data_IF_500306206744
#
_entry.id   IF_500306206744
#
_cell.length_a   1.000
_cell.length_b   1.000
_cell.length_c   1.000
_cell.angle_alpha   90.00
_cell.angle_beta   90.00
_cell.angle_gamma   90.00
#
_symmetry.space_group_name_H-M   'P 1'
#
loop_
_entity.id
_entity.type
_entity.pdbx_description
1 polymer ?
#
# COMPACT_ATOMS: atom_id res chain seq x y z
N UNK A 1 -32.12 -4.69 18.67
CA UNK A 1 -31.11 -4.86 19.75
C UNK A 1 -29.51 -4.28 18.74
N UNK A 2 -29.20 -3.38 20.33
CA UNK A 2 -27.79 -3.12 18.97
C UNK A 2 -26.74 -3.75 19.88
N UNK A 3 -25.88 -3.97 19.36
CA UNK A 3 -24.62 -4.35 19.97
C UNK A 3 -23.30 -3.18 19.71
N UNK A 4 -23.31 -2.45 20.39
CA UNK A 4 -22.35 -1.25 20.06
C UNK A 4 -21.05 -1.76 20.69
N UNK A 5 -19.37 -1.89 20.09
CA UNK A 5 -18.25 -2.35 20.39
C UNK A 5 -17.56 -0.95 21.05
N UNK A 6 -17.42 -0.81 22.32
CA UNK A 6 -16.52 0.77 22.67
C UNK A 6 -15.13 0.42 22.29
N UNK A 7 -14.63 1.38 22.13
CA UNK A 7 -13.32 1.49 22.05
C UNK A 7 -12.88 1.40 23.68
N UNK A 8 -12.21 0.83 23.95
CA UNK A 8 -11.16 1.17 25.72
C UNK A 8 -9.95 1.47 25.25
N UNK A 9 -9.52 2.61 25.65
CA UNK A 9 -8.26 3.42 25.51
C UNK A 9 -6.84 2.83 26.22
N UNK A 10 -5.80 3.77 26.13
CA UNK A 10 -4.55 3.59 26.93
C UNK A 10 -3.74 2.10 27.21
N UNK A 11 -2.62 2.17 26.33
CA UNK A 11 -1.30 2.09 27.63
C UNK A 11 -0.29 2.80 26.79
N UNK A 12 0.39 3.34 27.41
CA UNK A 12 1.55 4.21 27.56
C UNK A 12 2.50 3.84 27.69
N UNK A 13 4.06 3.68 27.43
CA UNK A 13 4.79 2.90 27.93
C UNK A 13 6.33 3.60 27.38
N UNK A 14 7.52 3.35 28.10
CA UNK A 14 8.48 4.22 28.23
C UNK A 14 9.58 3.97 27.64
N UNK A 15 10.72 5.15 27.46
CA UNK A 15 11.48 4.84 25.76
C UNK A 15 12.56 3.74 26.31
N UNK A 16 13.43 3.43 25.08
CA UNK A 16 14.65 2.90 25.45
C UNK A 16 15.62 2.92 24.09
N UNK A 17 16.62 4.10 25.16
CA UNK A 17 17.84 4.57 24.62
C UNK A 17 18.84 2.97 24.37
N UNK A 18 19.29 2.86 23.04
CA UNK A 18 20.35 1.89 22.91
C UNK A 18 21.19 2.20 21.63
N UNK A 19 22.29 3.05 21.41
CA UNK A 19 23.35 2.22 21.81
C UNK A 19 24.16 1.39 20.68
N UNK A 20 25.00 2.12 19.18
CA UNK A 20 25.66 0.89 18.36
C UNK A 20 25.92 -0.32 18.87
N UNK A 21 25.92 -1.54 17.92
CA UNK A 21 26.79 -2.24 18.11
C UNK A 21 26.93 -2.39 16.07
N UNK A 22 28.01 -2.15 16.18
CA UNK A 22 28.91 -2.50 14.59
C UNK A 22 29.97 -3.65 14.71
N UNK A 23 28.95 -5.16 14.85
CA UNK A 23 30.02 -6.30 14.58
C UNK A 23 29.71 -6.96 13.54
N UNK A 24 30.99 -6.83 12.63
CA UNK A 24 31.72 -7.66 11.89
C UNK A 24 31.60 -9.08 12.85
N UNK A 25 30.92 -10.10 12.37
CA UNK A 25 31.33 -11.83 12.29
C UNK A 25 30.46 -12.49 11.54
N UNK A 26 30.36 -12.89 10.66
CA UNK A 26 29.28 -13.56 10.24
C UNK A 26 29.48 -14.70 10.35
N UNK A 27 29.12 -16.10 11.05
CA UNK A 27 29.22 -17.47 10.87
C UNK A 27 28.27 -17.96 10.04
N UNK A 28 28.97 -18.31 9.04
CA UNK A 28 27.78 -19.14 8.04
C UNK A 28 27.42 -20.44 9.28
N UNK A 29 26.12 -20.71 8.91
CA UNK A 29 24.84 -21.73 8.76
C UNK A 29 24.48 -22.17 8.30
N UNK A 30 24.83 -22.57 6.97
CA UNK A 30 23.87 -23.70 6.11
C UNK A 30 22.75 -24.06 6.95
N UNK A 31 21.81 -23.33 6.00
CA UNK A 31 20.34 -24.13 5.54
C UNK A 31 20.29 -24.14 4.30
N UNK A 32 21.35 -26.01 3.72
CA UNK A 32 20.45 -26.56 2.35
C UNK A 32 19.40 -26.74 2.11
N UNK A 33 18.70 -25.77 1.29
CA UNK A 33 17.35 -26.00 0.34
C UNK A 33 17.44 -24.69 -0.74
N UNK A 34 18.79 -25.02 -1.61
CA UNK A 34 19.03 -24.01 -2.55
C UNK A 34 18.90 -24.77 -3.94
N UNK A 35 17.86 -24.14 -4.76
CA UNK A 35 17.93 -25.08 -5.85
C UNK A 35 18.82 -24.35 -6.70
N UNK A 36 20.13 -25.28 -7.52
CA UNK A 36 21.18 -25.38 -8.08
C UNK A 36 20.19 -25.04 -9.66
N UNK A 37 20.04 -23.56 -10.31
CA UNK A 37 20.07 -23.58 -11.13
C UNK A 37 21.56 -22.58 -12.57
N UNK A 38 22.23 -23.58 -12.42
CA UNK A 38 23.23 -23.19 -13.69
C UNK A 38 22.57 -23.54 -14.88
N UNK A 39 21.65 -22.83 -15.09
CA UNK A 39 20.52 -22.30 -16.55
C UNK A 39 20.95 -20.73 -16.98
N UNK A 40 21.53 -20.84 -17.58
CA UNK A 40 21.67 -19.84 -18.59
C UNK A 40 20.50 -18.38 -19.55
N UNK A 41 19.69 -18.82 -19.15
CA UNK A 41 18.60 -18.31 -19.55
C UNK A 41 17.83 -17.26 -18.35
N UNK A 42 18.52 -17.03 -17.61
CA UNK A 42 17.95 -16.05 -16.77
C UNK A 42 17.48 -14.52 -16.96
N UNK A 43 17.11 -14.06 -18.48
CA UNK A 43 16.46 -12.95 -18.91
C UNK A 43 15.42 -13.50 -19.99
N UNK A 44 14.44 -12.86 -18.88
CA UNK A 44 12.90 -12.67 -19.46
C UNK A 44 11.72 -13.11 -18.37
N UNK A 45 11.26 -11.98 -17.58
CA UNK A 45 9.93 -12.48 -17.37
C UNK A 45 9.26 -11.86 -16.15
N UNK A 46 8.83 -10.97 -15.20
CA UNK A 46 8.13 -10.30 -14.71
C UNK A 46 7.69 -11.32 -13.37
N UNK A 47 7.93 -11.28 -12.57
CA UNK A 47 6.81 -11.44 -10.89
C UNK A 47 6.64 -10.00 -10.36
N UNK A 48 5.97 -8.93 -11.39
CA UNK A 48 5.81 -7.95 -10.25
C UNK A 48 4.47 -7.90 -9.12
N UNK A 49 5.20 -8.34 -8.18
CA UNK A 49 4.22 -9.04 -6.71
C UNK A 49 4.21 -7.92 -6.00
N UNK A 50 4.90 -6.43 -6.28
CA UNK A 50 4.98 -5.53 -5.29
C UNK A 50 3.88 -4.39 -6.05
N UNK A 51 4.04 -3.00 -4.91
CA UNK A 51 3.32 -1.96 -5.58
C UNK A 51 4.34 -1.46 -6.84
N UNK A 52 4.33 -0.96 -7.62
CA UNK A 52 4.65 -0.50 -8.89
C UNK A 52 4.46 1.10 -8.54
N UNK A 53 5.77 1.70 -8.13
CA UNK A 53 6.26 3.48 -7.91
C UNK A 53 6.12 3.89 -9.47
N UNK A 54 4.86 4.87 -9.28
CA UNK A 54 4.37 5.94 -10.62
C UNK A 54 3.28 5.08 -11.40
N UNK A 55 2.30 4.11 -10.75
CA UNK A 55 1.43 3.39 -11.22
C UNK A 55 0.26 4.45 -10.52
N UNK A 56 0.41 4.88 -9.53
CA UNK A 56 -0.45 5.94 -9.11
C UNK A 56 -2.25 5.68 -9.31
N UNK A 57 -2.45 4.23 -9.53
CA UNK A 57 -4.15 3.92 -9.37
C UNK A 57 -4.47 4.10 -8.17
N UNK A 58 -3.85 3.57 -7.19
CA UNK A 58 -4.88 3.48 -6.18
C UNK A 58 -5.05 5.24 -5.38
N UNK A 59 -4.26 6.09 -6.05
CA UNK A 59 -4.40 7.55 -5.50
C UNK A 59 -5.27 7.99 -6.68
N UNK A 60 -5.88 7.40 -7.68
CA UNK A 60 -6.64 8.38 -8.79
C UNK A 60 -8.71 7.36 -8.43
N UNK A 61 -8.17 6.06 -9.37
CA UNK A 61 -9.53 5.56 -9.31
C UNK A 61 -10.83 5.35 -8.14
N UNK A 62 -9.83 4.86 -6.52
CA UNK A 62 -11.08 4.66 -5.86
C UNK A 62 -11.79 5.80 -5.23
N UNK A 63 -12.98 6.13 -4.82
CA UNK A 63 -13.62 6.82 -3.88
C UNK A 63 -12.86 6.90 -2.10
N UNK A 64 -12.55 7.81 -1.81
CA UNK A 64 -11.92 7.76 -0.47
C UNK A 64 -12.88 8.60 1.06
N UNK A 65 -13.83 8.20 1.48
CA UNK A 65 -14.14 9.26 2.65
C UNK A 65 -13.54 9.50 3.64
N UNK A 66 -12.45 9.18 4.09
CA UNK A 66 -11.82 10.04 4.90
C UNK A 66 -10.85 11.08 4.55
N UNK A 67 -10.45 11.94 5.64
CA UNK A 67 -9.16 13.48 5.35
C UNK A 67 -8.41 12.74 4.65
N UNK A 68 -8.23 13.57 3.59
CA UNK A 68 -6.21 13.76 3.44
C UNK A 68 -5.61 14.81 3.54
N UNK A 69 -4.68 15.09 3.57
CA UNK A 69 -3.44 16.30 3.68
C UNK A 69 -4.54 16.95 2.01
N UNK A 70 -4.99 17.98 2.33
CA UNK A 70 -5.27 18.81 1.46
C UNK A 70 -6.59 18.41 0.50
N UNK A 71 -7.37 17.45 1.16
CA UNK A 71 -8.93 17.20 0.81
C UNK A 71 -9.52 16.74 2.19
N UNK A 72 -10.17 17.55 2.73
CA UNK A 72 -10.65 17.14 4.17
C UNK A 72 -12.10 16.23 3.85
N UNK A 73 -12.25 17.04 3.32
CA UNK A 73 -13.99 15.51 2.84
C UNK A 73 -13.74 14.49 1.92
N UNK A 74 -12.34 14.21 1.59
CA UNK A 74 -11.99 13.02 1.29
C UNK A 74 -11.19 13.10 -0.44
N UNK A 75 -11.83 12.06 -0.76
CA UNK A 75 -11.44 11.84 -2.52
C UNK A 75 -12.18 11.19 -3.15
N UNK A 76 -12.86 11.92 -4.44
CA UNK A 76 -13.90 11.54 -5.27
C UNK A 76 -13.02 10.24 -6.27
N UNK A 77 -14.12 9.11 -6.20
CA UNK A 77 -13.46 8.23 -7.12
C UNK A 77 -13.14 9.08 -8.47
N UNK A 78 -12.05 8.60 -9.34
CA UNK A 78 -11.90 8.99 -10.95
C UNK A 78 -10.84 10.14 -10.46
N UNK A 79 -10.93 11.04 -9.47
CA UNK A 79 -10.77 12.70 -8.94
C UNK A 79 -8.93 11.93 -8.76
N UNK A 80 -8.03 12.67 -9.16
CA UNK A 80 -6.56 12.70 -9.03
C UNK A 80 -6.12 13.50 -7.44
N UNK A 81 -5.60 12.40 -6.46
CA UNK A 81 -5.10 13.26 -5.45
C UNK A 81 -4.24 14.46 -5.18
N UNK A 82 -4.25 14.57 -4.38
CA UNK A 82 -3.17 16.55 -4.68
C UNK A 82 -2.45 15.68 -4.05
N UNK A 83 -2.25 14.68 -3.51
CA UNK A 83 -0.60 14.41 -2.88
C UNK A 83 -0.03 13.38 -3.96
N UNK A 84 -0.40 13.03 -5.22
CA UNK A 84 0.09 12.80 -6.25
C UNK A 84 0.46 13.70 -7.29
N UNK A 85 2.25 13.86 -7.57
CA UNK A 85 3.06 14.21 -7.87
C UNK A 85 2.99 14.37 -9.28
N UNK A 86 3.75 15.17 -10.15
CA UNK A 86 4.01 14.52 -11.67
C UNK A 86 3.71 13.08 -12.28
N UNK A 87 5.31 12.43 -11.22
CA UNK A 87 5.26 11.30 -11.87
C UNK A 87 4.38 10.17 -11.28
N UNK A 88 3.25 10.82 -10.68
CA UNK A 88 2.22 9.72 -10.01
C UNK A 88 3.22 9.40 -8.49
N UNK A 89 4.08 9.43 -7.87
CA UNK A 89 4.48 9.74 -6.66
C UNK A 89 3.74 9.52 -6.07
N UNK A 90 3.50 9.06 -4.79
CA UNK A 90 2.26 9.54 -3.38
C UNK A 90 3.42 10.44 -2.84
N UNK A 91 3.49 11.73 -2.70
CA UNK A 91 3.95 12.75 -1.21
C UNK A 91 4.50 12.16 0.04
N UNK A 92 3.05 11.45 0.20
CA UNK A 92 3.23 10.78 1.64
C UNK A 92 3.51 9.62 1.88
N UNK A 93 4.55 8.57 1.10
CA UNK A 93 4.34 7.53 0.99
C UNK A 93 6.01 7.36 2.24
N UNK A 94 5.13 6.80 3.21
CA UNK A 94 6.33 6.60 4.21
C UNK A 94 6.30 7.45 5.28
N UNK A 95 5.14 9.00 5.04
CA UNK A 95 5.28 9.85 5.88
C UNK A 95 3.94 9.84 6.64
N UNK A 96 3.97 9.90 8.25
CA UNK A 96 3.20 9.47 9.24
C UNK A 96 1.75 9.94 9.27
N UNK A 97 1.87 11.31 7.91
CA UNK A 97 0.54 12.12 7.62
C UNK A 97 -0.16 11.08 6.71
N UNK A 98 0.32 10.03 6.46
CA UNK A 98 -0.46 9.20 5.25
C UNK A 98 -1.59 8.83 6.09
N UNK A 99 -2.83 8.73 5.37
CA UNK A 99 -4.16 8.07 6.06
C UNK A 99 -3.89 6.97 6.26
N UNK A 100 -4.93 6.51 7.13
CA UNK A 100 -4.53 4.90 7.43
C UNK A 100 -5.11 4.12 6.55
N UNK A 101 -6.25 4.45 5.85
CA UNK A 101 -6.84 4.13 4.82
C UNK A 101 -5.68 3.57 3.06
N UNK A 102 -5.05 4.85 3.28
CA UNK A 102 -3.97 4.40 2.20
C UNK A 102 -2.68 3.66 2.76
N UNK A 103 -2.97 3.13 4.05
CA UNK A 103 -1.79 2.21 4.29
C UNK A 103 -1.76 1.23 4.57
N UNK A 104 -3.37 0.85 4.65
CA UNK A 104 -4.02 -0.36 4.53
C UNK A 104 -4.08 -1.01 3.38
N UNK A 105 -4.04 -0.25 1.75
CA UNK A 105 -3.73 -0.43 0.19
C UNK A 105 -2.71 -0.89 0.19
N UNK A 106 -2.46 -2.18 -0.01
CA UNK A 106 -1.39 -2.94 0.05
C UNK A 106 -1.77 -3.46 -1.14
N UNK A 107 -0.47 -3.91 -2.20
CA UNK A 107 -0.55 -4.60 -3.56
C UNK A 107 -1.31 -5.91 -3.51
N UNK A 108 -2.53 -6.22 -4.61
CA UNK A 108 -2.92 -7.12 -4.72
C UNK A 108 -2.76 -7.77 -6.14
N UNK A 109 -2.68 -8.63 -6.58
CA UNK A 109 -2.35 -8.79 -7.74
C UNK A 109 -3.44 -8.93 -8.95
N UNK A 110 -4.76 -9.07 -8.31
CA UNK A 110 -5.84 -8.92 -8.91
C UNK A 110 -6.49 -7.74 -9.27
N UNK A 111 -6.06 -6.84 -7.97
CA UNK A 111 -6.65 -5.55 -7.94
C UNK A 111 -5.55 -4.82 -9.08
N UNK A 112 -4.07 -4.64 -9.27
CA UNK A 112 -3.10 -3.78 -9.46
C UNK A 112 -2.79 -4.41 -11.02
N UNK A 113 -2.77 -5.82 -11.22
CA UNK A 113 -2.42 -6.35 -12.75
C UNK A 113 -0.67 -6.76 -12.98
N UNK A 114 -0.90 -6.62 -13.78
CA UNK A 114 0.51 -6.63 -14.62
C UNK A 114 0.85 -4.96 -15.20
N UNK A 115 0.13 -3.95 -15.44
CA UNK A 115 -0.29 -2.74 -15.80
C UNK A 115 -0.76 -1.41 -15.10
N UNK A 116 -0.33 -0.19 -15.41
CA UNK A 116 -1.54 0.78 -14.69
C UNK A 116 -2.67 0.72 -15.12
N UNK A 117 -2.85 0.71 -16.55
CA UNK A 117 -3.99 0.85 -17.47
C UNK A 117 -4.68 -0.11 -16.40
N UNK A 118 -4.63 -2.05 -16.23
CA UNK A 118 -5.21 -2.81 -15.66
C UNK A 118 -5.48 -2.37 -14.31
N UNK A 119 -4.20 -1.48 -13.49
CA UNK A 119 -5.16 -0.94 -12.35
C UNK A 119 -6.16 -0.01 -12.30
N UNK A 120 -6.12 0.78 -13.01
CA UNK A 120 -7.33 1.45 -13.06
C UNK A 120 -8.48 1.08 -13.23
N UNK A 121 -8.77 -0.34 -14.18
CA UNK A 121 -9.66 -0.74 -14.98
C UNK A 121 -10.47 -1.77 -13.56
N UNK A 122 -9.54 -2.19 -13.44
CA UNK A 122 -10.13 -3.07 -11.54
C UNK A 122 -10.50 -2.28 -10.65
N UNK A 123 -9.68 -1.44 -10.06
CA UNK A 123 -10.18 -0.23 -9.15
C UNK A 123 -11.30 0.79 -9.52
N UNK A 124 -11.51 0.94 -10.87
CA UNK A 124 -12.71 1.53 -11.26
C UNK A 124 -14.16 1.10 -11.20
N UNK A 125 -13.88 -0.57 -11.75
CA UNK A 125 -14.79 -1.73 -12.14
C UNK A 125 -15.16 -1.91 -10.24
N UNK A 126 -14.68 -1.91 -9.34
CA UNK A 126 -14.63 -2.53 -8.15
C UNK A 126 -15.66 -1.27 -7.29
N UNK A 127 -14.83 -0.28 -7.38
CA UNK A 127 -15.77 1.01 -7.06
C UNK A 127 -17.16 1.11 -7.55
N UNK A 128 -17.14 0.63 -8.90
CA UNK A 128 -18.65 0.70 -9.42
C UNK A 128 -19.62 -0.48 -9.04
N UNK A 129 -18.71 -1.23 -8.31
CA UNK A 129 -19.58 -2.86 -8.07
C UNK A 129 -19.98 -3.06 -6.25
N UNK A 130 -19.03 -2.31 -5.56
CA UNK A 130 -18.69 -2.76 -4.36
C UNK A 130 -19.54 -1.27 -3.49
N UNK A 131 -19.86 -0.31 -4.57
CA UNK A 131 -20.47 0.97 -3.48
C UNK A 131 -21.92 0.43 -3.17
N UNK A 132 -22.12 0.19 -2.23
CA UNK A 132 -23.25 0.03 -1.68
C UNK A 132 -24.10 1.53 -1.68
N UNK A 133 -24.88 1.97 -1.83
CA UNK A 133 -25.36 3.38 -1.71
C UNK A 133 -25.30 3.74 -0.73
N UNK A 134 -24.35 4.79 -0.37
CA UNK A 134 -24.25 5.29 1.09
C UNK A 134 -25.43 6.38 1.11
N UNK A 135 -26.40 5.86 2.16
CA UNK A 135 -27.49 6.63 2.53
C UNK A 135 -27.56 7.94 2.30
N UNK A 136 -28.66 8.71 2.23
CA UNK A 136 -28.86 9.84 1.69
C UNK A 136 -28.88 10.92 2.84
#
# INVERSE_FOLDING_TARGET
MILQIKANSLRTGPGSTGAGRTNTNFPKLIKTDQPDVTDINSLSGEGHDNCRPGCGACCIAPSISSPIPGMPHGKPAGVRCQQLDQNNLCRLFGDSRRPDVCRQFTFDRALCGTSRQQALDNLTWLEGHTLSPSKT
#
